data_IF_493780888892
#
_entry.id   IF_493780888892
#
_cell.length_a   1.000
_cell.length_b   1.000
_cell.length_c   1.000
_cell.angle_alpha   90.00
_cell.angle_beta   90.00
_cell.angle_gamma   90.00
#
_symmetry.space_group_name_H-M   'P 1'
#
loop_
_entity.id
_entity.type
_entity.pdbx_description
1 polymer ?
#
# COMPACT_ATOMS: atom_id res chain seq x y z
N UNK A 1 -7.05 -8.15 21.49
CA UNK A 1 -5.85 -8.02 21.12
C UNK A 1 -5.52 -6.46 21.69
N UNK A 2 -4.49 -6.20 21.90
CA UNK A 2 -4.00 -4.48 22.47
C UNK A 2 -4.12 -3.49 20.92
N UNK A 3 -4.75 -2.20 21.21
CA UNK A 3 -4.47 -1.59 20.40
C UNK A 3 -3.21 -0.89 19.39
N UNK A 4 -2.88 -0.39 18.27
CA UNK A 4 -1.52 0.11 18.27
C UNK A 4 -1.76 1.21 18.93
N UNK A 5 -0.46 1.38 18.69
CA UNK A 5 0.42 2.77 19.69
C UNK A 5 0.22 3.85 18.31
N UNK A 6 -0.54 5.32 18.76
CA UNK A 6 -0.71 5.88 17.65
C UNK A 6 0.23 7.27 17.62
N UNK A 7 1.58 7.48 17.09
CA UNK A 7 1.80 8.97 16.88
C UNK A 7 1.92 9.39 16.11
N UNK A 8 2.32 10.74 15.84
CA UNK A 8 2.18 11.90 14.94
C UNK A 8 3.59 12.22 14.16
N UNK A 9 4.15 12.47 12.97
CA UNK A 9 5.41 12.90 12.36
C UNK A 9 4.73 13.94 11.72
N UNK A 10 5.66 14.69 11.17
CA UNK A 10 5.33 15.99 9.76
C UNK A 10 5.82 15.64 8.72
N UNK A 11 5.18 15.69 7.54
CA UNK A 11 5.31 15.84 6.41
C UNK A 11 5.34 16.78 5.45
N UNK A 12 6.39 17.64 5.38
CA UNK A 12 6.61 18.58 4.95
C UNK A 12 5.44 20.37 5.16
N UNK A 13 5.54 19.94 6.86
CA UNK A 13 4.50 20.81 7.95
C UNK A 13 3.29 20.11 8.28
N UNK A 14 2.96 19.32 7.27
CA UNK A 14 1.35 18.14 7.32
C UNK A 14 1.51 17.09 8.67
N UNK A 15 1.07 16.96 9.90
CA UNK A 15 0.51 15.85 10.38
C UNK A 15 0.32 14.92 9.43
N UNK A 16 1.14 13.13 10.03
CA UNK A 16 0.58 12.34 9.30
C UNK A 16 0.73 11.35 10.51
N UNK A 17 -0.48 10.92 10.92
CA UNK A 17 -0.73 9.43 11.83
C UNK A 17 0.46 8.30 11.52
N UNK A 18 1.21 7.78 12.56
CA UNK A 18 1.78 6.41 12.57
C UNK A 18 1.32 5.48 13.68
N UNK A 19 0.62 4.26 13.32
CA UNK A 19 0.81 3.24 14.11
C UNK A 19 1.54 2.53 14.36
N UNK A 20 1.59 2.04 15.50
CA UNK A 20 2.91 0.80 15.66
C UNK A 20 2.62 -0.07 16.50
N UNK A 21 3.06 -1.40 16.04
CA UNK A 21 2.34 -2.53 16.61
C UNK A 21 3.42 -3.70 16.86
N UNK A 22 3.51 -4.57 17.95
CA UNK A 22 4.17 -5.31 18.44
C UNK A 22 5.44 -5.79 18.77
N UNK A 23 6.88 -6.64 18.20
CA UNK A 23 7.96 -6.71 18.67
C UNK A 23 8.62 -7.24 18.33
N UNK A 24 10.10 -7.03 17.93
CA UNK A 24 10.57 -7.31 16.85
C UNK A 24 11.29 -6.97 15.61
N UNK A 25 11.98 -7.24 14.93
CA UNK A 25 12.44 -6.52 13.44
C UNK A 25 11.87 -5.59 13.32
N UNK A 26 11.65 -4.29 12.70
CA UNK A 26 10.75 -3.43 12.10
C UNK A 26 10.54 -3.42 10.59
N UNK A 27 9.31 -3.59 10.41
CA UNK A 27 8.44 -3.59 8.92
C UNK A 27 7.51 -2.11 8.96
N UNK A 28 7.76 -1.52 7.97
CA UNK A 28 6.67 -0.39 7.45
C UNK A 28 5.48 -1.53 6.45
N UNK A 29 4.55 -1.08 6.66
CA UNK A 29 3.42 -1.54 5.66
C UNK A 29 2.55 -0.08 4.99
N UNK A 30 3.08 0.42 3.97
CA UNK A 30 2.09 1.59 3.20
C UNK A 30 1.03 1.01 2.31
N UNK A 31 0.10 1.35 3.15
CA UNK A 31 -1.55 0.81 2.23
C UNK A 31 -1.85 1.13 1.32
N UNK A 32 -2.89 0.52 0.71
CA UNK A 32 -3.19 0.54 -0.60
C UNK A 32 -4.38 1.99 -0.91
N UNK A 33 -5.25 2.07 -1.76
CA UNK A 33 -6.22 2.93 -2.26
C UNK A 33 -7.34 2.75 -1.06
N UNK A 34 -7.90 3.84 -0.19
CA UNK A 34 -8.75 4.12 0.64
C UNK A 34 -7.49 4.31 1.92
N UNK A 35 -6.28 3.73 1.89
CA UNK A 35 -5.39 3.86 2.98
C UNK A 35 -5.59 2.80 4.34
N UNK A 36 -5.60 3.45 5.12
CA UNK A 36 -5.54 2.02 6.72
C UNK A 36 -6.50 3.27 7.85
N UNK A 37 -7.63 3.44 7.56
CA UNK A 37 -8.77 3.87 7.62
C UNK A 37 -8.92 2.97 9.76
N UNK A 38 -8.84 1.70 9.45
CA UNK A 38 -8.66 0.95 10.87
C UNK A 38 -7.25 0.22 10.79
N UNK A 39 -7.12 -0.31 11.92
CA UNK A 39 -6.13 -1.78 11.99
C UNK A 39 -6.64 -2.47 11.58
N UNK A 40 -5.95 -3.47 11.16
CA UNK A 40 -6.74 -4.96 10.14
C UNK A 40 -5.56 -6.38 10.73
N UNK A 41 -6.73 -7.26 10.48
CA UNK A 41 -5.90 -8.44 10.61
C UNK A 41 -4.94 -8.86 10.69
N UNK A 42 -4.45 -8.83 9.01
CA UNK A 42 -3.52 -8.83 8.38
C UNK A 42 -1.78 -8.06 9.08
N UNK A 43 -2.20 -7.12 9.70
CA UNK A 43 -1.17 -6.09 10.83
C UNK A 43 -0.88 -6.70 11.99
N UNK A 44 -1.71 -7.22 12.26
CA UNK A 44 -2.00 -8.08 13.63
C UNK A 44 -0.96 -9.59 13.72
N UNK A 45 -1.50 -10.76 12.71
CA UNK A 45 -0.44 -11.37 12.39
C UNK A 45 0.98 -10.99 11.94
N UNK A 46 1.46 -10.11 11.71
CA UNK A 46 2.54 -9.30 11.45
C UNK A 46 3.57 -9.01 12.85
N UNK A 47 2.61 -8.67 13.59
CA UNK A 47 3.30 -7.93 14.95
C UNK A 47 3.09 -9.22 16.01
N UNK A 48 2.92 -10.59 15.66
CA UNK A 48 3.06 -11.22 16.38
C UNK A 48 4.60 -11.25 16.25
N UNK A 49 5.52 -11.16 15.53
CA UNK A 49 7.04 -11.73 15.31
C UNK A 49 7.68 -10.23 14.88
N UNK A 50 7.56 -9.04 14.85
CA UNK A 50 7.82 -8.02 14.18
C UNK A 50 6.83 -6.77 14.93
N UNK A 51 8.15 -5.52 14.76
CA UNK A 51 7.59 -4.55 15.00
C UNK A 51 6.70 -3.61 13.89
N UNK A 52 5.23 -3.81 13.51
CA UNK A 52 4.42 -3.37 12.76
C UNK A 52 4.66 -1.86 12.48
N UNK A 53 5.10 -0.62 11.61
CA UNK A 53 4.93 0.36 11.71
C UNK A 53 4.41 0.77 10.38
N UNK A 54 2.34 1.28 10.84
CA UNK A 54 2.03 1.89 9.40
C UNK A 54 1.57 3.22 9.26
N UNK A 55 2.42 3.65 8.57
CA UNK A 55 2.06 5.92 8.72
C UNK A 55 0.99 6.00 7.54
N UNK A 56 0.37 6.23 7.43
CA UNK A 56 -0.71 7.65 6.22
C UNK A 56 0.10 8.10 5.84
N UNK A 57 -0.27 7.67 4.85
CA UNK A 57 0.45 8.49 3.36
C UNK A 57 -0.19 9.85 3.27
N UNK A 58 0.18 11.12 2.80
CA UNK A 58 -0.28 12.40 2.67
C UNK A 58 -1.87 11.91 2.37
N UNK A 59 -3.04 12.96 2.60
CA UNK A 59 -3.84 12.93 2.24
C UNK A 59 -4.83 11.56 3.06
N UNK A 60 -4.02 10.58 3.28
CA UNK A 60 -4.82 9.10 3.70
C UNK A 60 -5.41 9.58 5.21
N UNK A 61 -6.19 8.91 5.60
CA UNK A 61 -7.00 8.48 6.90
C UNK A 61 -5.81 9.18 8.02
N UNK A 62 -5.98 9.96 9.07
CA UNK A 62 -5.07 10.92 9.52
C UNK A 62 -3.72 11.64 9.52
N UNK A 63 -4.05 11.58 8.24
CA UNK A 63 -3.11 12.33 7.03
C UNK A 63 -3.58 13.99 6.57
N UNK A 64 -2.63 14.70 6.23
CA UNK A 64 -3.12 15.87 5.34
C UNK A 64 -2.44 15.91 4.24
N UNK A 65 -1.78 17.35 3.45
CA UNK A 65 -0.29 17.63 3.04
C UNK A 65 -0.82 17.08 1.49
N UNK A 66 -1.11 16.44 1.26
CA UNK A 66 -1.22 15.95 -0.14
C UNK A 66 -1.72 16.89 -1.38
N UNK A 67 -2.76 18.05 -1.00
CA UNK A 67 -2.64 19.34 -1.72
C UNK A 67 -1.48 19.89 -2.46
N UNK A 68 -0.53 19.90 -1.52
CA UNK A 68 0.95 20.26 -1.72
C UNK A 68 1.82 19.78 -2.90
N UNK A 69 1.50 18.47 -3.40
CA UNK A 69 1.94 17.54 -3.76
C UNK A 69 1.47 17.28 -5.48
N UNK A 70 2.18 18.58 -6.12
CA UNK A 70 1.74 18.52 -7.47
C UNK A 70 2.19 17.89 -8.32
N UNK A 71 3.21 17.02 -8.12
CA UNK A 71 4.26 15.81 -9.09
C UNK A 71 4.52 14.91 -8.69
N UNK A 72 4.74 13.78 -9.52
CA UNK A 72 4.96 12.26 -9.07
C UNK A 72 6.81 12.64 -8.12
N UNK A 73 7.25 13.25 -8.27
CA UNK A 73 8.24 13.53 -7.91
C UNK A 73 8.19 14.12 -6.13
N UNK A 74 7.33 14.91 -5.99
CA UNK A 74 6.90 15.58 -4.73
C UNK A 74 6.06 14.26 -3.65
N UNK A 75 5.59 13.99 -4.72
CA UNK A 75 5.26 12.18 -4.05
C UNK A 75 6.23 11.53 -3.51
N UNK A 76 6.80 11.30 -3.60
CA UNK A 76 8.33 10.30 -4.04
C UNK A 76 8.82 10.80 -2.50
N UNK A 77 9.00 12.07 -2.84
CA UNK A 77 9.93 12.76 -1.67
C UNK A 77 9.35 13.07 -0.13
N UNK A 78 7.74 13.21 -0.03
CA UNK A 78 6.92 13.33 1.05
C UNK A 78 7.15 11.90 1.53
N UNK A 79 7.05 10.58 0.91
CA UNK A 79 6.94 9.73 1.10
C UNK A 79 8.29 8.79 2.04
N UNK A 80 8.91 9.56 1.40
CA UNK A 80 10.67 9.18 1.71
C UNK A 80 10.94 9.49 3.10
N UNK A 81 10.18 11.24 3.12
CA UNK A 81 10.21 11.88 4.40
C UNK A 81 9.11 11.54 5.36
N UNK A 82 7.95 10.73 5.10
CA UNK A 82 7.27 9.86 5.74
C UNK A 82 8.36 8.49 6.79
N UNK A 83 8.80 7.94 5.68
CA UNK A 83 9.68 6.46 6.34
C UNK A 83 10.99 7.08 7.05
N UNK A 84 11.32 7.91 6.57
CA UNK A 84 12.69 8.83 7.64
C UNK A 84 11.97 9.11 9.23
N UNK A 85 10.74 10.01 9.49
CA UNK A 85 10.31 10.17 10.46
C UNK A 85 9.05 9.12 11.39
N UNK A 86 9.18 7.95 10.93
CA UNK A 86 8.49 7.41 11.02
C UNK A 86 9.46 5.66 11.48
N UNK A 87 10.93 6.35 11.53
CA UNK A 87 12.20 5.44 11.88
C UNK A 87 11.82 4.10 10.72
N UNK A 88 11.47 4.33 9.70
CA UNK A 88 11.51 2.96 8.87
C UNK A 88 13.38 2.92 7.73
N UNK A 89 13.78 4.14 7.95
CA UNK A 89 15.10 4.31 6.94
C UNK A 89 15.99 3.03 7.25
N UNK A 90 16.03 1.88 6.14
CA UNK A 90 16.94 0.55 6.25
C UNK A 90 15.58 -0.73 7.05
N UNK A 91 14.58 -0.60 6.63
CA UNK A 91 13.63 -1.62 7.38
C UNK A 91 12.80 -2.45 6.26
N UNK A 92 12.58 -3.44 6.89
CA UNK A 92 11.66 -4.02 5.61
C UNK A 92 10.58 -3.38 5.06
N UNK A 93 10.18 -3.43 3.79
CA UNK A 93 8.93 -2.52 3.84
C UNK A 93 8.03 -3.55 2.75
N UNK A 94 7.03 -3.31 3.39
CA UNK A 94 5.54 -3.83 2.98
C UNK A 94 4.42 -2.62 2.28
N UNK A 95 4.14 -2.93 0.57
CA UNK A 95 3.49 -1.97 -0.08
C UNK A 95 2.31 -2.79 -0.71
N UNK A 96 1.43 -2.35 -0.63
CA UNK A 96 -0.09 -2.65 -1.26
C UNK A 96 -0.71 -1.46 -2.46
N UNK A 97 -1.02 -2.07 -3.90
CA UNK A 97 -1.60 -1.21 -4.16
C UNK A 97 -1.00 0.06 -4.46
N UNK A 98 -1.50 1.62 -4.09
CA UNK A 98 -0.97 2.70 -4.23
C UNK A 98 0.49 2.65 -3.28
N UNK A 99 0.00 2.35 -2.31
CA UNK A 99 1.41 1.98 -0.90
C UNK A 99 2.65 1.03 -1.85
N UNK A 100 1.94 -0.16 -2.51
CA UNK A 100 3.03 -0.97 -3.56
C UNK A 100 3.92 -0.59 -4.18
N UNK A 101 3.10 1.00 -4.99
CA UNK A 101 3.83 1.85 -6.17
C UNK A 101 5.05 2.35 -5.64
N UNK A 102 4.58 3.48 -4.05
CA UNK A 102 5.62 3.82 -3.38
C UNK A 102 6.88 2.99 -2.87
N UNK A 103 6.34 2.14 -2.52
CA UNK A 103 6.87 1.27 -1.82
C UNK A 103 8.51 0.49 -3.28
N UNK A 104 7.83 0.51 -4.05
CA UNK A 104 8.82 0.17 -5.43
C UNK A 104 9.74 1.46 -5.99
N UNK A 105 9.02 2.63 -5.78
CA UNK A 105 9.80 3.81 -6.07
C UNK A 105 10.83 4.35 -4.82
N UNK A 106 10.38 3.90 -3.59
CA UNK A 106 11.52 3.78 -2.20
C UNK A 106 12.86 3.08 -2.78
N UNK A 107 12.30 1.80 -3.01
CA UNK A 107 13.80 0.54 -3.40
C UNK A 107 14.49 0.61 -4.22
N UNK A 108 13.70 1.71 -5.20
CA UNK A 108 14.44 2.31 -6.29
C UNK A 108 15.20 3.38 -6.59
N UNK A 109 14.95 4.44 -5.77
CA UNK A 109 15.88 5.66 -6.14
C UNK A 109 16.46 5.77 -4.46
N UNK A 110 15.71 5.34 -3.77
CA UNK A 110 16.48 5.36 -2.20
C UNK A 110 16.84 3.47 -1.64
N UNK A 111 17.76 2.88 -2.56
CA UNK A 111 17.68 1.76 -2.47
C UNK A 111 18.37 1.14 -0.67
N UNK A 112 19.35 2.16 -0.16
CA UNK A 112 19.49 2.49 1.28
C UNK A 112 18.27 2.33 2.29
N UNK A 113 17.28 2.44 2.22
CA UNK A 113 16.31 2.77 2.88
C UNK A 113 15.02 1.75 2.74
N UNK A 114 15.28 0.46 2.36
CA UNK A 114 14.47 -0.71 2.06
C UNK A 114 15.38 -1.66 1.97
N UNK A 115 15.08 -3.02 3.26
CA UNK A 115 15.69 -4.19 3.26
C UNK A 115 15.52 -5.01 2.66
N UNK A 116 14.20 -5.76 2.47
CA UNK A 116 13.58 -6.73 2.21
C UNK A 116 12.64 -5.82 1.42
N UNK A 117 11.93 -5.57 0.50
CA UNK A 117 10.79 -5.62 -0.16
C UNK A 117 9.67 -6.59 -0.83
N UNK A 118 8.18 -6.28 0.02
CA UNK A 118 6.79 -6.89 -0.71
C UNK A 118 5.99 -5.79 -1.26
N UNK A 119 5.43 -6.56 -2.64
CA UNK A 119 4.53 -5.90 -3.34
C UNK A 119 3.37 -6.40 -3.00
N UNK A 120 2.29 -5.82 -2.91
CA UNK A 120 0.99 -7.27 -2.60
C UNK A 120 0.22 -6.09 -4.39
N UNK A 121 -0.05 -6.08 -5.53
CA UNK A 121 -0.27 -5.58 -6.66
C UNK A 121 -0.15 -4.37 -6.36
N UNK A 122 0.83 -3.61 -6.66
CA UNK A 122 1.40 -2.32 -6.63
C UNK A 122 0.65 -1.89 -8.04
N UNK A 123 0.38 -0.42 -8.09
CA UNK A 123 0.05 0.27 -9.60
C UNK A 123 1.48 0.80 -9.70
N UNK A 124 1.46 1.56 -10.99
CA UNK A 124 2.46 2.30 -11.01
C UNK A 124 3.10 1.20 -12.59
N UNK A 125 2.71 0.70 -13.21
CA UNK A 125 2.80 0.45 -15.00
C UNK A 125 1.28 -0.05 -15.26
N UNK A 126 1.61 0.30 -16.64
CA UNK A 126 0.17 0.41 -17.78
C UNK A 126 0.23 -0.58 -19.01
N UNK A 127 -0.14 -1.54 -19.30
CA UNK A 127 -0.12 -2.24 -20.55
C UNK A 127 -1.57 -2.24 -21.14
N UNK A 128 -1.73 -1.30 -22.51
CA UNK A 128 -2.16 -0.78 -23.31
C UNK A 128 -3.02 -2.67 -23.49
N UNK A 129 -2.50 -3.78 -23.89
CA UNK A 129 -3.12 -4.87 -24.53
C UNK A 129 -3.91 -5.81 -23.35
N UNK A 130 -3.41 -5.39 -21.89
CA UNK A 130 -4.26 -5.89 -20.48
C UNK A 130 -4.57 -4.63 -20.01
N UNK A 131 -5.27 -3.74 -19.99
CA UNK A 131 -5.56 -2.34 -19.12
C UNK A 131 -6.01 -3.06 -17.97
N UNK A 132 -5.36 -2.06 -17.21
CA UNK A 132 -5.64 -1.98 -15.15
C UNK A 132 -7.43 -1.23 -15.99
N UNK A 133 -8.22 -1.68 -14.57
CA UNK A 133 -9.38 -0.91 -14.91
C UNK A 133 -8.87 0.62 -13.82
N UNK A 134 -9.97 1.51 -14.38
CA UNK A 134 -9.84 2.89 -13.50
C UNK A 134 -10.63 2.96 -12.29
N UNK A 135 -9.96 2.29 -11.15
CA UNK A 135 -11.48 2.84 -10.37
C UNK A 135 -12.23 4.16 -9.84
N UNK A 136 -11.13 5.41 -10.37
CA UNK A 136 -11.74 6.86 -9.98
C UNK A 136 -12.86 6.94 -11.25
N UNK A 137 -12.79 6.63 -12.43
CA UNK A 137 -14.15 6.15 -13.44
C UNK A 137 -14.95 5.12 -12.99
N UNK A 138 -15.19 4.38 -11.87
CA UNK A 138 -15.89 3.57 -11.85
C UNK A 138 -17.35 4.09 -11.08
N UNK A 139 -18.60 3.36 -10.82
CA UNK A 139 -19.60 3.90 -10.24
C UNK A 139 -18.78 3.33 -8.84
N UNK A 140 -19.74 3.85 -7.72
CA UNK A 140 -18.95 3.47 -6.11
C UNK A 140 -19.60 1.80 -6.17
N UNK A 141 -20.61 1.20 -6.33
CA UNK A 141 -21.44 0.47 -6.51
C UNK A 141 -20.07 -0.74 -7.09
N UNK A 142 -19.76 -0.69 -8.17
CA UNK A 142 -18.30 -1.07 -8.62
C UNK A 142 -17.26 -1.81 -7.88
N UNK A 143 -16.44 -0.08 -7.17
CA UNK A 143 -15.28 -0.20 -6.44
C UNK A 143 -15.55 -1.50 -5.47
N UNK A 144 -16.24 -2.43 -4.71
CA UNK A 144 -15.90 -2.88 -4.15
C UNK A 144 -15.54 -4.57 -4.30
N UNK A 145 -16.20 -4.74 -5.62
CA UNK A 145 -15.69 -5.73 -6.63
C UNK A 145 -13.97 -5.69 -7.12
N UNK A 146 -13.98 -4.84 -7.39
CA UNK A 146 -12.79 -4.03 -8.17
C UNK A 146 -11.54 -4.41 -6.70
N UNK A 147 -11.88 -4.25 -5.74
CA UNK A 147 -10.97 -4.13 -4.47
C UNK A 147 -10.83 -5.51 -3.85
N UNK A 148 -11.60 -6.64 -3.53
CA UNK A 148 -11.54 -7.61 -2.87
C UNK A 148 -12.39 -8.45 -4.12
N UNK A 149 -11.95 -9.61 -3.89
CA UNK A 149 -12.65 -10.95 -4.25
C UNK A 149 -14.32 -11.03 -3.61
N UNK A 150 -14.20 -10.76 -2.51
CA UNK A 150 -15.14 -10.51 -1.28
C UNK A 150 -15.83 -9.09 -1.25
N UNK A 151 -16.22 -8.39 -2.19
CA UNK A 151 -16.13 -7.12 -2.10
C UNK A 151 -16.98 -6.29 -0.57
N UNK A 152 -17.92 -7.25 0.62
CA UNK A 152 -17.87 -6.95 1.75
C UNK A 152 -17.09 -6.73 2.87
N UNK A 153 -15.54 -6.99 2.41
CA UNK A 153 -14.52 -6.42 2.92
C UNK A 153 -14.02 -5.39 2.67
N UNK A 154 -14.14 -4.95 1.40
CA UNK A 154 -13.99 -3.24 1.12
C UNK A 154 -15.02 -2.92 1.99
N UNK A 155 -16.06 -2.56 1.94
CA UNK A 155 -17.61 -2.17 2.22
C UNK A 155 -16.89 -2.10 3.81
N UNK A 156 -16.36 -3.14 4.57
CA UNK A 156 -16.61 -2.77 5.69
C UNK A 156 -15.58 -2.51 6.57
N UNK A 157 -13.82 -2.26 5.45
CA UNK A 157 -13.21 -1.66 5.50
C UNK A 157 -13.41 0.02 5.53
N UNK A 158 -14.30 0.54 4.98
CA UNK A 158 -14.89 2.27 4.39
C UNK A 158 -16.21 2.45 5.17
N UNK A 159 -16.60 1.30 5.63
CA UNK A 159 -17.82 1.93 6.58
C UNK A 159 -17.58 2.16 7.87
N UNK A 160 -18.18 3.21 8.20
CA UNK A 160 -17.45 4.08 9.73
C UNK A 160 -17.68 2.90 10.91
N UNK A 161 -16.97 2.54 11.71
CA UNK A 161 -17.21 1.92 12.85
C UNK A 161 -18.22 2.92 13.57
N UNK A 162 -18.41 1.73 14.41
CA UNK A 162 -19.38 2.65 15.78
C UNK A 162 -19.17 3.46 16.60
N UNK A 163 -19.56 4.65 16.61
CA UNK A 163 -18.90 6.24 17.45
C UNK A 163 -18.22 6.58 16.93
N UNK A 164 -17.75 6.17 15.50
CA UNK A 164 -17.34 7.30 14.48
C UNK A 164 -18.12 8.58 13.96
N UNK A 165 -17.74 9.36 13.99
CA UNK A 165 -18.33 10.81 13.65
C UNK A 165 -18.55 11.17 11.60
N UNK A 166 -20.02 11.01 11.77
CA UNK A 166 -20.45 10.92 10.63
C UNK A 166 -20.29 11.79 9.38
N UNK A 167 -19.78 12.81 9.96
CA UNK A 167 -19.58 14.17 9.05
C UNK A 167 -17.49 13.68 8.63
N UNK A 168 -17.29 13.60 9.57
CA UNK A 168 -15.44 13.72 9.06
C UNK A 168 -15.13 12.20 8.91
N UNK A 169 -15.45 10.93 8.76
CA UNK A 169 -15.47 9.61 8.52
C UNK A 169 -15.67 9.90 6.91
N UNK A 170 -16.91 10.40 6.22
CA UNK A 170 -17.15 10.34 4.76
C UNK A 170 -15.90 11.60 3.80
N UNK A 171 -15.45 12.36 4.67
CA UNK A 171 -14.58 13.38 4.24
C UNK A 171 -13.36 12.84 4.18
N UNK A 172 -13.08 12.61 5.32
CA UNK A 172 -11.60 11.32 5.42
C UNK A 172 -11.20 10.20 3.89
N UNK A 173 -12.39 9.28 3.87
CA UNK A 173 -12.71 8.39 2.66
C UNK A 173 -12.46 8.97 1.92
N UNK A 174 -13.54 10.20 1.05
CA UNK A 174 -13.16 10.85 -0.34
C UNK A 174 -11.95 11.51 -0.44
N UNK A 175 -11.06 11.99 0.71
CA UNK A 175 -9.65 12.45 0.60
C UNK A 175 -8.77 11.73 0.40
N UNK A 176 -8.81 10.48 0.74
CA UNK A 176 -8.25 9.23 0.74
C UNK A 176 -7.86 8.83 -0.97
N UNK A 177 -9.39 8.89 -1.47
CA UNK A 177 -9.47 9.22 -2.96
C UNK A 177 -9.07 9.52 -3.91
N UNK A 178 -8.95 11.39 -3.48
CA UNK A 178 -8.90 12.14 -4.35
C UNK A 178 -7.04 12.27 -4.14
N UNK A 179 -6.52 12.40 -2.42
CA UNK A 179 -5.02 11.99 -2.73
C UNK A 179 -4.54 10.50 -3.52
N UNK A 180 -5.02 9.60 -3.62
CA UNK A 180 -4.56 8.63 -4.84
C UNK A 180 -4.96 9.10 -6.02
N UNK A 181 -5.73 9.97 -6.56
CA UNK A 181 -6.11 9.70 -7.96
C UNK A 181 -4.89 11.20 -8.07
N UNK A 182 -4.49 11.82 -7.45
CA UNK A 182 -3.74 13.33 -7.59
C UNK A 182 -2.12 12.42 -7.93
N UNK A 183 -2.16 11.07 -7.13
CA UNK A 183 -0.50 10.84 -7.62
C UNK A 183 -0.57 9.45 -8.52
N UNK A 184 -2.07 9.14 -9.29
CA UNK A 184 -1.89 8.20 -10.19
C UNK A 184 -2.87 8.00 -10.91
N UNK A 185 -3.68 8.90 -10.98
CA UNK A 185 -4.63 9.13 -12.42
C UNK A 185 -3.87 9.81 -13.40
N UNK A 186 -4.46 9.49 -14.68
CA UNK A 186 -4.95 8.62 -15.34
C UNK A 186 -4.34 7.14 -15.41
N UNK A 187 -4.97 5.96 -14.95
CA UNK A 187 -4.34 4.74 -15.10
C UNK A 187 -3.35 4.16 -14.24
N UNK A 188 -3.29 4.69 -13.34
CA UNK A 188 -2.03 3.96 -12.03
C UNK A 188 -0.75 3.69 -13.18
N UNK A 189 -0.47 4.70 -13.97
CA UNK A 189 0.88 4.76 -14.62
C UNK A 189 1.85 5.91 -14.40
N UNK A 190 2.79 5.72 -13.61
CA UNK A 190 3.88 6.11 -12.86
C UNK A 190 4.68 6.21 -13.96
N UNK A 191 4.97 5.15 -14.74
CA UNK A 191 6.79 5.16 -15.48
C UNK A 191 7.49 4.18 -15.29
N UNK A 192 7.15 3.43 -14.02
CA UNK A 192 7.77 2.84 -13.11
C UNK A 192 8.37 1.70 -13.48
N UNK A 193 7.94 1.31 -14.84
CA UNK A 193 8.90 0.31 -15.59
C UNK A 193 10.11 1.07 -15.90
N UNK A 194 10.40 2.05 -15.79
CA UNK A 194 11.82 2.57 -16.15
C UNK A 194 12.97 2.77 -14.95
N UNK A 195 12.66 2.78 -14.14
CA UNK A 195 12.90 2.28 -12.79
C UNK A 195 12.82 0.76 -11.97
N UNK A 196 12.49 -0.08 -12.30
CA UNK A 196 12.62 -1.86 -11.67
C UNK A 196 13.65 -2.09 -11.59
N UNK A 197 14.70 -2.30 -13.02
CA UNK A 197 15.78 -2.44 -12.79
C UNK A 197 16.73 -1.49 -11.50
N UNK A 198 16.09 -0.64 -11.27
CA UNK A 198 16.90 0.25 -9.96
C UNK A 198 17.06 -0.55 -8.65
N UNK A 199 15.98 -1.63 -8.73
CA UNK A 199 15.89 -2.51 -7.41
C UNK A 199 16.57 -3.64 -7.29
N UNK A 200 17.40 -3.10 -6.53
CA UNK A 200 18.69 -4.12 -5.67
C UNK A 200 18.18 -5.01 -4.54
N UNK A 201 16.97 -4.73 -3.81
CA UNK A 201 16.07 -5.66 -2.80
C UNK A 201 15.61 -6.79 -2.90
N UNK A 202 15.63 -7.74 -2.19
CA UNK A 202 15.57 -9.51 -2.06
C UNK A 202 13.50 -9.04 -2.39
N UNK A 203 13.11 -9.29 -3.30
CA UNK A 203 11.62 -8.85 -3.36
C UNK A 203 10.38 -10.04 -3.68
N UNK A 204 9.27 -9.97 -2.93
CA UNK A 204 8.22 -10.67 -3.42
C UNK A 204 7.20 -9.56 -4.25
N UNK A 205 6.94 -10.57 -4.66
CA UNK A 205 5.79 -9.63 -5.73
C UNK A 205 4.08 -10.81 -5.29
N UNK A 206 3.25 -10.48 -4.43
CA UNK A 206 1.83 -11.11 -4.01
C UNK A 206 0.95 -10.49 -4.64
N UNK A 207 0.30 -11.04 -5.61
CA UNK A 207 -0.91 -11.02 -6.56
C UNK A 207 -2.52 -11.66 -6.59
N UNK A 208 -3.85 -11.79 -5.81
CA UNK A 208 -4.61 -11.82 -6.40
C UNK A 208 -5.04 -12.55 -7.48
N UNK A 209 -5.01 -14.41 -7.54
CA UNK A 209 -6.08 -14.50 -8.75
C UNK A 209 -7.55 -13.98 -8.94
N UNK A 210 -8.19 -13.32 -8.89
CA UNK A 210 -9.29 -13.10 -8.84
C UNK A 210 -9.28 -11.41 -9.02
N UNK A 211 -7.72 -10.62 -8.97
CA UNK A 211 -7.84 -9.62 -9.02
C UNK A 211 -8.42 -8.51 -10.40
N UNK A 212 -9.51 -7.75 -10.25
CA UNK A 212 -9.96 -7.49 -11.32
C UNK A 212 -10.01 -5.71 -11.05
N UNK A 213 -9.10 -5.00 -10.95
CA UNK A 213 -7.90 -4.11 -11.28
C UNK A 213 -7.28 -3.85 -12.08
N UNK A 214 -6.13 -4.56 -10.87
CA UNK A 214 -4.77 -4.66 -12.23
C UNK A 214 -4.50 -6.41 -12.49
N UNK A 215 -4.69 -6.70 -13.36
CA UNK A 215 -4.36 -7.44 -14.20
C UNK A 215 -3.60 -8.74 -13.51
N UNK A 216 -3.80 -9.98 -13.03
CA UNK A 216 -2.55 -10.71 -12.40
C UNK A 216 -1.35 -11.08 -13.30
N UNK A 217 -1.18 -11.03 -14.51
CA UNK A 217 -0.44 -10.76 -15.44
C UNK A 217 0.87 -9.99 -14.82
N UNK A 218 0.59 -8.42 -14.55
CA UNK A 218 0.59 -7.51 -13.86
C UNK A 218 2.35 -7.96 -12.59
N UNK A 219 2.04 -9.01 -12.43
CA UNK A 219 3.24 -9.45 -11.11
C UNK A 219 4.26 -10.10 -11.59
N UNK A 220 4.10 -10.67 -12.94
CA UNK A 220 5.22 -11.13 -14.13
C UNK A 220 6.25 -10.04 -14.72
N UNK A 221 5.63 -8.82 -14.94
CA UNK A 221 5.67 -7.76 -15.55
C UNK A 221 6.94 -6.85 -14.72
N UNK A 222 6.57 -6.86 -12.87
CA UNK A 222 7.23 -6.52 -11.82
C UNK A 222 8.14 -7.47 -12.08
N UNK A 223 8.11 -8.82 -11.91
CA UNK A 223 9.14 -9.29 -11.44
C UNK A 223 10.45 -9.80 -12.20
N UNK A 224 10.42 -9.73 -14.00
CA UNK A 224 10.92 -9.29 -14.94
C UNK A 224 11.83 -7.84 -14.95
N UNK A 225 11.03 -7.13 -14.45
CA UNK A 225 11.80 -5.38 -14.61
C UNK A 225 12.36 -5.49 -13.29
N UNK A 226 12.51 -5.73 -12.16
CA UNK A 226 13.66 -5.77 -10.79
C UNK A 226 14.86 -7.02 -10.71
N UNK A 227 16.07 -6.08 -10.35
CA UNK A 227 16.80 -6.71 -10.78
C UNK A 227 17.16 -7.36 -9.52
N UNK A 228 16.81 -6.84 -8.15
CA UNK A 228 16.93 -7.95 -6.98
C UNK A 228 16.39 -9.44 -7.23
N UNK A 229 16.82 -10.02 -6.55
CA UNK A 229 16.22 -11.31 -6.02
C UNK A 229 14.38 -11.52 -6.08
N UNK A 230 13.67 -12.14 -7.10
CA UNK A 230 12.37 -11.64 -7.36
C UNK A 230 11.87 -12.93 -7.01
N UNK A 231 10.88 -12.89 -6.25
CA UNK A 231 9.62 -14.30 -6.18
C UNK A 231 8.58 -14.06 -5.94
N UNK A 232 7.52 -14.56 -6.77
CA UNK A 232 6.25 -14.27 -7.54
C UNK A 232 5.65 -15.37 -6.78
N UNK A 233 4.66 -15.18 -6.07
CA UNK A 233 3.61 -15.87 -5.43
C UNK A 233 1.84 -15.26 -5.95
N UNK A 234 0.87 -16.41 -5.76
CA UNK A 234 -0.84 -15.90 -6.15
C UNK A 234 -1.46 -15.94 -5.07
N UNK A 235 -2.32 -15.24 -4.33
CA UNK A 235 -3.04 -15.42 -3.42
C UNK A 235 -4.21 -16.28 -4.07
N UNK A 236 -4.47 -17.34 -3.80
CA UNK A 236 -5.64 -17.96 -4.01
C UNK A 236 -7.36 -17.17 -3.53
N UNK A 237 -8.00 -17.03 -4.31
CA UNK A 237 -9.61 -16.86 -3.71
C UNK A 237 -9.26 -15.19 -3.42
N UNK A 238 -8.53 -14.27 -4.15
CA UNK A 238 -8.11 -13.23 -3.42
C UNK A 238 -8.31 -12.42 -4.53
N UNK A 239 -8.89 -10.71 -4.46
CA UNK A 239 -8.94 -9.55 -5.19
C UNK A 239 -7.53 -8.93 -5.10
N UNK A 240 -7.78 -7.47 -5.82
CA UNK A 240 -6.81 -6.81 -5.26
C UNK A 240 -6.18 -5.69 -4.49
N UNK A 241 -7.08 -6.72 -3.32
CA UNK A 241 -6.61 -6.09 -1.39
C UNK A 241 -6.67 -7.13 -1.42
N UNK A 242 -5.69 -8.11 -1.20
CA UNK A 242 -5.30 -9.48 -1.01
C UNK A 242 -5.02 -9.90 0.17
N UNK A 243 -4.76 -8.76 1.44
CA UNK A 243 -4.42 -8.66 2.24
C UNK A 243 -5.61 -8.24 2.96
N UNK A 244 -6.84 -8.22 2.52
CA UNK A 244 -8.34 -8.12 2.93
C UNK A 244 -9.11 -9.73 3.07
N UNK A 245 -8.76 -10.22 1.84
CA UNK A 245 -9.63 -11.39 1.54
C UNK A 245 -8.95 -12.55 1.94
N UNK A 246 -7.55 -12.73 2.05
CA UNK A 246 -6.72 -13.85 2.99
C UNK A 246 -5.29 -13.40 3.42
N UNK A 247 -6.24 -12.40 4.70
CA UNK A 247 -5.25 -11.84 5.74
C UNK A 247 -4.21 -13.21 6.25
N UNK A 248 -4.61 -14.74 6.89
CA UNK A 248 -3.42 -15.31 7.26
C UNK A 248 -2.26 -15.78 5.97
N UNK A 249 -2.87 -15.62 5.02
CA UNK A 249 -2.00 -16.77 4.30
C UNK A 249 -1.03 -15.18 3.47
N UNK A 250 -1.53 -14.43 3.49
CA UNK A 250 -0.57 -12.57 3.17
C UNK A 250 0.21 -13.05 4.03
N UNK A 251 0.18 -12.55 5.14
CA UNK A 251 0.83 -12.50 6.31
C UNK A 251 1.73 -13.56 6.33
N UNK A 252 1.38 -14.93 6.25
CA UNK A 252 2.81 -16.09 6.16
C UNK A 252 3.59 -16.17 5.38
N UNK A 253 2.86 -15.40 3.71
CA UNK A 253 4.06 -15.55 2.58
C UNK A 253 5.26 -14.13 2.98
N UNK A 254 4.44 -12.85 3.71
CA UNK A 254 5.35 -11.84 3.76
C UNK A 254 6.38 -11.91 4.84
N UNK A 255 5.51 -12.88 5.86
CA UNK A 255 6.68 -13.33 6.82
C UNK A 255 8.06 -14.35 6.30
N UNK A 256 7.22 -15.18 5.72
CA UNK A 256 8.42 -16.27 5.19
C UNK A 256 9.42 -15.39 4.05
N UNK A 257 9.28 -14.17 3.75
CA UNK A 257 9.97 -13.73 2.79
C UNK A 257 10.97 -12.66 3.32
N UNK A 258 10.52 -11.82 4.68
CA UNK A 258 11.17 -11.29 5.93
C UNK A 258 11.99 -12.24 6.43
N UNK A 259 11.91 -13.26 6.78
CA UNK A 259 12.79 -13.95 7.97
C UNK A 259 12.46 -14.18 9.56
#
# INVERSE_FOLDING_TARGET
MSQPVTTTVEVNGFPCRVWTKGKGPKVGFLAGLGGLPRWLPFLDKLAETRTVIAPSLPGYPGATGHTELDSHLDWVLAVRQLIDKAGLAGADLVGASVGGAFAAEMAAIFPAHVGRLVLIAPFGLFDDQEPAADPWAQRRDVLPGLMCADGDKWTALVTPPEGANSVVWPIEMSRASEAAARAFWPLGNTRLEKRLGLIAAPTLVLWGDRDSLLPPSYAQKFAKGINGATRVETVPEAGHLAYLDQPDAVARAVLAHLG
#
